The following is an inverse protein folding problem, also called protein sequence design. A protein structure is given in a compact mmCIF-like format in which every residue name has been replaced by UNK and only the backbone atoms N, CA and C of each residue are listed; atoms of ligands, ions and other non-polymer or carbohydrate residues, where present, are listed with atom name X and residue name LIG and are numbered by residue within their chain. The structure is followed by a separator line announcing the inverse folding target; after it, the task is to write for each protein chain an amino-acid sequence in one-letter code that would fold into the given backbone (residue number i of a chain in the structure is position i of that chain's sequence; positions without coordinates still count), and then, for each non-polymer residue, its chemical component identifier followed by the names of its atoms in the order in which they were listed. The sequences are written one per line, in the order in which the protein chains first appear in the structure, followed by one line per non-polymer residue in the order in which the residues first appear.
data_IF_040826091419
#
_entry.id   IF_040826091419
#
_cell.length_a   1.000
_cell.length_b   1.000
_cell.length_c   1.000
_cell.angle_alpha   90.00
_cell.angle_beta   90.00
_cell.angle_gamma   90.00
#
_symmetry.space_group_name_H-M   'P 1'
#
loop_
_entity.id
_entity.type
_entity.pdbx_description
1 polymer ?
#
# COMPACT_ATOMS: atom_id res chain seq x y z
N UNK A 1 8.86 35.91 0.22
CA UNK A 1 8.16 34.50 0.80
C UNK A 1 8.20 33.67 -0.44
N UNK A 2 9.07 32.43 0.63
CA UNK A 2 9.34 31.40 0.11
C UNK A 2 8.77 30.21 -0.42
N UNK A 3 7.94 30.20 -1.48
CA UNK A 3 6.92 29.17 -1.24
C UNK A 3 7.67 27.86 -1.32
N UNK A 4 7.15 27.72 0.08
CA UNK A 4 7.13 26.47 0.87
C UNK A 4 7.02 25.21 -0.67
N UNK A 5 7.86 24.35 -0.98
CA UNK A 5 7.48 23.36 -1.55
C UNK A 5 6.51 22.48 -1.54
N UNK A 6 5.86 22.02 -2.14
CA UNK A 6 4.70 21.33 -1.42
C UNK A 6 5.45 19.75 -1.27
N UNK A 7 5.71 19.54 -0.44
CA UNK A 7 6.32 18.20 -0.43
C UNK A 7 5.03 16.61 -0.21
N UNK A 8 5.08 16.40 -1.70
CA UNK A 8 3.80 15.22 -2.01
C UNK A 8 4.25 13.92 -0.90
N UNK A 9 2.83 13.37 -0.87
CA UNK A 9 2.75 12.37 -0.11
C UNK A 9 2.90 10.88 -1.18
N UNK A 10 4.18 9.94 -0.53
CA UNK A 10 4.51 9.04 -1.03
C UNK A 10 3.35 8.13 -1.06
N UNK A 11 3.05 7.10 -1.66
CA UNK A 11 2.01 6.06 -1.92
C UNK A 11 2.82 4.70 -2.53
N UNK A 12 3.14 3.75 -1.58
CA UNK A 12 3.49 2.34 -2.36
C UNK A 12 2.59 1.69 -1.95
N UNK A 13 2.13 0.57 -2.71
CA UNK A 13 0.74 -0.05 -2.70
C UNK A 13 1.01 -1.46 -3.59
N UNK A 14 1.40 -2.61 -2.98
CA UNK A 14 1.57 -4.22 -3.76
C UNK A 14 2.41 -3.91 -5.26
N UNK A 15 3.38 -2.97 -5.30
CA UNK A 15 4.16 -2.49 -6.51
C UNK A 15 4.21 -1.81 -7.23
N UNK A 16 3.26 -0.93 -7.11
CA UNK A 16 3.02 0.38 -7.66
C UNK A 16 4.05 1.55 -6.36
N UNK A 17 3.82 2.73 -6.74
CA UNK A 17 4.82 3.94 -6.32
C UNK A 17 4.80 5.23 -7.21
N UNK A 18 4.21 5.98 -6.05
CA UNK A 18 4.15 7.28 -6.65
C UNK A 18 3.87 8.45 -5.70
N UNK A 19 3.94 9.80 -5.81
CA UNK A 19 3.99 10.51 -4.80
C UNK A 19 3.22 11.05 -5.66
N UNK A 20 2.07 11.89 -4.66
CA UNK A 20 0.99 12.58 -5.10
C UNK A 20 0.95 13.75 -4.07
N UNK A 21 0.03 14.89 -4.54
CA UNK A 21 -0.32 15.75 -3.94
C UNK A 21 -0.59 15.74 -1.96
N UNK A 22 -0.27 16.55 -1.46
CA UNK A 22 -0.28 16.51 -0.09
C UNK A 22 -1.95 16.14 0.65
N UNK A 23 -2.70 17.34 -0.20
CA UNK A 23 -4.00 16.88 -0.25
C UNK A 23 -4.78 15.90 -1.08
N UNK A 24 -4.36 14.84 -1.41
CA UNK A 24 -5.50 13.61 -1.94
C UNK A 24 -5.81 13.05 -0.93
N UNK A 25 -6.14 12.40 -1.11
CA UNK A 25 -6.60 10.81 -0.08
C UNK A 25 -6.64 9.86 -0.99
N UNK A 26 -6.19 8.67 -0.49
CA UNK A 26 -6.28 7.48 -1.09
C UNK A 26 -6.88 6.64 -0.82
N UNK A 27 -7.75 5.98 -1.48
CA UNK A 27 -9.26 5.17 -1.53
C UNK A 27 -8.26 3.70 -1.95
N UNK A 28 -8.22 2.52 -1.19
CA UNK A 28 -7.85 1.54 -1.62
C UNK A 28 -9.11 0.47 -2.03
N UNK A 29 -9.34 0.10 -3.24
CA UNK A 29 -10.36 -0.89 -3.83
C UNK A 29 -10.25 -1.91 -3.64
N UNK A 30 -9.09 -2.69 -4.26
CA UNK A 30 -8.77 -3.79 -3.96
C UNK A 30 -7.19 -3.50 -4.03
N UNK A 31 -6.05 -4.63 -3.91
CA UNK A 31 -4.84 -5.25 -3.88
C UNK A 31 -4.03 -4.67 -4.84
N UNK A 32 -4.91 -4.08 -6.03
CA UNK A 32 -4.08 -3.50 -6.96
C UNK A 32 -4.84 -2.64 -7.98
N UNK A 33 -5.98 -1.52 -6.84
CA UNK A 33 -7.12 -0.44 -7.66
C UNK A 33 -7.26 0.55 -6.63
N UNK A 34 -6.47 1.08 -6.71
CA UNK A 34 -6.48 3.03 -6.12
C UNK A 34 -7.37 3.84 -6.46
N UNK A 35 -7.55 4.68 -6.24
CA UNK A 35 -8.49 5.79 -6.72
C UNK A 35 -7.77 6.97 -5.20
N UNK A 36 -7.78 7.92 -6.00
CA UNK A 36 -7.10 9.44 -5.18
C UNK A 36 -8.29 10.02 -5.88
N UNK A 37 -8.51 11.11 -4.49
CA UNK A 37 -9.92 11.76 -4.11
C UNK A 37 -8.97 13.35 -4.02
N UNK A 38 -9.54 14.49 -4.21
CA UNK A 38 -9.74 16.05 -2.88
C UNK A 38 -11.41 16.04 -2.90
N UNK A 39 -11.78 16.57 -1.55
CA UNK A 39 -12.86 16.94 -1.18
C UNK A 39 -13.81 15.70 -1.33
N UNK A 40 -13.78 14.67 -1.61
CA UNK A 40 -14.98 13.56 -1.81
C UNK A 40 -15.17 13.75 -3.62
N UNK A 41 -14.00 13.90 -4.03
CA UNK A 41 -14.35 13.94 -5.75
C UNK A 41 -13.58 13.29 -6.62
N UNK A 42 -13.46 11.90 -6.66
CA UNK A 42 -12.56 11.40 -7.74
C UNK A 42 -11.74 12.03 -8.64
N UNK A 43 -10.28 11.79 -8.72
CA UNK A 43 -9.56 12.62 -9.43
C UNK A 43 -8.40 11.76 -10.53
N UNK A 44 -8.47 10.66 -9.69
CA UNK A 44 -7.54 9.69 -10.70
C UNK A 44 -7.71 8.56 -10.28
N UNK A 45 -7.84 7.31 -11.25
CA UNK A 45 -7.62 5.99 -10.64
C UNK A 45 -6.85 4.95 -11.04
N UNK A 46 -6.24 3.92 -10.49
CA UNK A 46 -4.76 3.19 -11.17
C UNK A 46 -5.68 1.50 -10.64
N UNK A 47 -5.51 0.81 -12.08
CA UNK A 47 -5.42 -0.39 -11.45
C UNK A 47 -3.95 -0.90 -12.30
N UNK A 48 -3.97 -1.84 -11.75
CA UNK A 48 -2.49 -2.59 -12.41
C UNK A 48 -2.57 -4.16 -12.39
N UNK A 49 -1.69 -4.56 -12.94
CA UNK A 49 -1.45 -6.13 -12.62
C UNK A 49 -0.08 -6.63 -13.69
N UNK A 50 -0.01 -7.74 -12.92
CA UNK A 50 1.36 -8.37 -13.47
C UNK A 50 1.36 -9.02 -14.55
N UNK A 51 2.12 -8.88 -15.59
CA UNK A 51 1.57 -9.61 -16.90
C UNK A 51 2.14 -11.13 -17.11
N UNK A 52 1.94 -12.29 -17.03
CA UNK A 52 2.37 -13.37 -16.91
C UNK A 52 3.25 -13.49 -18.70
N UNK A 53 2.87 -12.83 -19.52
CA UNK A 53 2.65 -13.57 -20.95
C UNK A 53 3.48 -12.18 -21.61
N UNK A 54 4.34 -13.02 -22.36
CA UNK A 54 5.45 -12.46 -23.35
C UNK A 54 4.39 -12.48 -24.56
N UNK A 55 4.28 -11.30 -24.88
CA UNK A 55 3.74 -11.12 -26.06
C UNK A 55 3.50 -9.35 -26.31
N UNK A 56 3.03 -9.30 -27.44
CA UNK A 56 2.86 -8.01 -28.22
C UNK A 56 2.05 -6.96 -27.65
N UNK A 57 2.45 -5.69 -26.75
CA UNK A 57 1.98 -4.49 -26.17
C UNK A 57 0.47 -4.20 -27.18
N UNK A 58 0.82 -3.92 -28.18
CA UNK A 58 -0.40 -3.47 -28.50
C UNK A 58 -1.64 -4.37 -28.68
N UNK A 59 -1.54 -5.57 -28.76
CA UNK A 59 -2.49 -6.89 -28.38
C UNK A 59 -2.92 -6.46 -26.79
N UNK A 60 -2.21 -6.18 -26.10
CA UNK A 60 -2.77 -6.63 -24.99
C UNK A 60 -3.47 -5.01 -24.62
N UNK A 61 -3.08 -3.95 -25.19
CA UNK A 61 -3.58 -2.82 -24.94
C UNK A 61 -5.04 -3.05 -25.71
N UNK A 62 -5.28 -3.08 -27.15
CA UNK A 62 -6.07 -3.48 -27.58
C UNK A 62 -7.50 -4.91 -26.57
N UNK A 63 -6.98 -5.24 -26.23
CA UNK A 63 -8.13 -6.12 -25.13
C UNK A 63 -8.31 -5.74 -24.07
N UNK A 64 -7.42 -4.64 -23.34
CA UNK A 64 -7.66 -4.29 -21.98
C UNK A 64 -8.58 -3.03 -22.73
N UNK A 65 -8.71 -2.21 -23.74
CA UNK A 65 -9.68 -0.92 -24.35
C UNK A 65 -10.44 -1.71 -24.32
N UNK A 66 -11.02 -2.76 -25.35
CA UNK A 66 -11.98 -3.49 -25.83
C UNK A 66 -13.06 -4.06 -24.48
N UNK A 67 -12.00 -4.59 -23.41
CA UNK A 67 -12.85 -4.58 -21.92
C UNK A 67 -13.37 -3.31 -21.53
N UNK A 68 -12.81 -2.62 -21.21
CA UNK A 68 -13.07 -1.28 -20.57
C UNK A 68 -14.22 -0.20 -21.44
N UNK A 69 -14.37 -0.17 -22.76
CA UNK A 69 -15.73 -0.45 -23.81
C UNK A 69 -16.87 -1.01 -23.16
N UNK A 70 -16.53 -2.73 -22.68
CA UNK A 70 -17.74 -3.12 -22.19
C UNK A 70 -17.93 -2.81 -20.90
N UNK A 71 -17.02 -2.23 -19.68
CA UNK A 71 -17.71 -1.64 -18.63
C UNK A 71 -18.23 -0.60 -18.59
N UNK A 72 -17.47 0.41 -19.20
CA UNK A 72 -18.30 1.97 -19.23
C UNK A 72 -19.47 2.33 -20.69
N UNK A 73 -20.25 0.94 -21.27
CA UNK A 73 -20.79 1.38 -22.39
C UNK A 73 -20.62 2.07 -23.39
N UNK A 74 -18.99 2.71 -23.31
CA UNK A 74 -18.89 3.83 -24.27
C UNK A 74 -17.29 3.69 -25.39
N UNK A 75 -17.65 4.07 -26.37
CA UNK A 75 -16.69 3.71 -27.09
C UNK A 75 -15.80 4.02 -26.96
N UNK A 76 -14.42 3.63 -27.33
CA UNK A 76 -13.33 4.19 -26.71
C UNK A 76 -12.40 3.99 -28.18
N UNK A 77 -11.48 5.42 -27.85
CA UNK A 77 -11.01 5.79 -29.36
C UNK A 77 -9.77 5.99 -28.41
N UNK A 78 -8.37 5.49 -29.61
CA UNK A 78 -7.41 6.03 -29.25
C UNK A 78 -6.94 7.38 -29.44
N UNK A 79 -6.24 8.31 -28.18
CA UNK A 79 -5.89 9.51 -28.84
C UNK A 79 -4.23 9.76 -28.61
N UNK A 80 -4.14 10.85 -29.51
CA UNK A 80 -2.56 11.42 -29.22
C UNK A 80 -2.23 11.64 -27.45
N UNK A 81 -0.98 11.08 -27.28
CA UNK A 81 -0.26 11.07 -25.39
C UNK A 81 -0.41 12.58 -25.81
N UNK A 82 -0.81 13.65 -24.81
CA UNK A 82 -0.69 14.50 -23.71
C UNK A 82 0.80 14.51 -22.87
N UNK A 83 1.09 16.10 -23.21
CA UNK A 83 2.72 16.72 -22.59
C UNK A 83 2.67 15.60 -20.99
N UNK A 84 1.72 15.13 -19.91
CA UNK A 84 2.21 14.98 -18.90
C UNK A 84 2.11 13.29 -18.84
N UNK A 85 1.76 12.97 -19.99
CA UNK A 85 1.84 11.19 -19.97
C UNK A 85 3.30 10.81 -21.07
N UNK A 86 3.86 11.74 -21.49
CA UNK A 86 4.88 11.64 -22.48
C UNK A 86 5.96 11.75 -21.92
N UNK A 87 6.00 12.09 -20.61
CA UNK A 87 7.42 11.42 -19.30
C UNK A 87 7.37 10.48 -19.49
N UNK A 88 6.56 9.27 -19.03
CA UNK A 88 6.11 8.35 -18.72
C UNK A 88 6.73 7.52 -20.38
N UNK A 89 6.74 7.52 -21.56
CA UNK A 89 7.01 6.74 -22.47
C UNK A 89 8.74 6.20 -22.25
N UNK A 90 9.30 7.06 -21.53
CA UNK A 90 10.61 6.11 -21.19
C UNK A 90 10.74 4.81 -20.37
N UNK A 91 9.74 4.73 -20.08
CA UNK A 91 9.88 3.51 -19.19
C UNK A 91 8.65 2.58 -19.51
N UNK A 92 7.30 3.15 -19.77
CA UNK A 92 6.38 2.75 -20.19
C UNK A 92 5.90 2.64 -21.67
N UNK A 93 5.27 1.36 -22.48
CA UNK A 93 4.65 1.69 -23.73
C UNK A 93 3.03 2.62 -23.30
N UNK A 94 2.76 3.73 -23.72
CA UNK A 94 1.67 4.40 -23.39
C UNK A 94 0.91 4.50 -24.65
N UNK A 95 -0.31 4.17 -24.55
CA UNK A 95 -1.45 3.79 -25.28
C UNK A 95 -2.27 4.94 -24.35
N UNK A 96 -2.69 6.24 -24.74
CA UNK A 96 -3.88 7.35 -24.35
C UNK A 96 -4.95 6.31 -25.09
N UNK A 97 -6.19 7.17 -24.18
CA UNK A 97 -7.71 6.49 -25.15
C UNK A 97 -8.74 7.77 -24.41
N UNK A 98 -9.96 8.17 -25.11
CA UNK A 98 -10.87 8.85 -24.50
C UNK A 98 -12.08 7.81 -24.98
N UNK A 99 -12.81 8.76 -24.10
CA UNK A 99 -14.38 7.44 -23.53
C UNK A 99 -15.41 8.72 -24.01
N UNK A 100 -15.96 8.39 -25.49
CA UNK A 100 -16.98 8.95 -26.27
C UNK A 100 -15.95 10.30 -27.32
N UNK A 101 -16.59 11.51 -26.96
CA UNK A 101 -16.10 12.91 -27.86
C UNK A 101 -14.90 13.02 -27.68
N UNK A 102 -14.05 13.33 -28.92
CA UNK A 102 -12.76 14.34 -29.04
C UNK A 102 -12.21 14.84 -28.12
N UNK A 103 -11.08 15.17 -27.10
CA UNK A 103 -11.16 15.87 -26.45
C UNK A 103 -9.72 15.81 -25.60
N UNK A 104 -9.35 15.90 -24.06
CA UNK A 104 -8.69 15.41 -23.09
C UNK A 104 -8.59 14.17 -23.13
N UNK A 105 -7.51 13.07 -23.34
CA UNK A 105 -7.40 12.06 -23.03
C UNK A 105 -8.35 11.43 -21.37
N UNK A 106 -9.52 10.61 -21.39
CA UNK A 106 -9.73 10.09 -20.54
C UNK A 106 -8.99 9.39 -19.73
N UNK A 107 -7.90 8.36 -19.86
CA UNK A 107 -6.88 7.85 -19.58
C UNK A 107 -5.53 7.08 -20.30
N UNK A 108 -5.29 6.46 -19.83
CA UNK A 108 -4.32 5.50 -20.64
C UNK A 108 -4.10 4.40 -20.07
N UNK A 109 -3.43 3.30 -20.67
CA UNK A 109 -2.53 2.08 -20.73
C UNK A 109 -1.35 2.35 -20.70
N UNK A 110 -0.61 1.77 -19.61
CA UNK A 110 0.64 1.74 -20.00
C UNK A 110 1.04 0.73 -19.37
N UNK A 111 2.22 -0.09 -20.59
CA UNK A 111 2.76 -1.07 -20.20
C UNK A 111 4.11 -1.30 -19.97
N UNK A 112 4.80 -1.46 -18.83
CA UNK A 112 6.34 -1.50 -18.46
C UNK A 112 6.81 -2.21 -19.11
N UNK A 113 7.78 -1.24 -19.84
CA UNK A 113 8.96 -2.07 -20.99
C UNK A 113 10.34 -2.90 -20.09
N UNK A 114 10.21 -2.75 -18.44
CA UNK A 114 10.97 -4.04 -17.45
C UNK A 114 10.79 -5.28 -16.78
N UNK A 115 9.46 -5.02 -16.51
CA UNK A 115 8.59 -5.74 -15.88
C UNK A 115 7.04 -6.58 -16.03
N UNK A 116 7.23 -5.78 -17.79
CA UNK A 116 5.56 -6.33 -18.66
C UNK A 116 4.29 -5.96 -16.98
N UNK A 117 4.50 -4.93 -16.45
CA UNK A 117 3.10 -4.59 -15.72
C UNK A 117 2.52 -3.84 -16.30
N UNK A 118 1.19 -4.14 -16.37
CA UNK A 118 0.12 -3.50 -17.20
C UNK A 118 -0.63 -2.49 -16.09
N UNK A 119 -0.70 -1.39 -16.50
CA UNK A 119 -1.21 -0.15 -15.23
C UNK A 119 -2.10 0.39 -16.37
N UNK A 120 -3.41 0.38 -16.02
CA UNK A 120 -4.65 1.21 -16.24
C UNK A 120 -4.81 2.34 -15.73
N UNK A 121 -4.61 4.08 -15.83
CA UNK A 121 -5.00 4.75 -15.82
C UNK A 121 -6.43 5.57 -15.98
N UNK A 122 -6.80 6.07 -15.40
CA UNK A 122 -8.09 6.68 -15.33
C UNK A 122 -8.48 8.22 -14.82
N UNK A 123 -8.46 9.21 -15.53
CA UNK A 123 -8.69 10.55 -15.11
C UNK A 123 -10.35 10.51 -14.92
N UNK A 124 -11.06 11.42 -13.97
CA UNK A 124 -12.25 12.17 -13.55
C UNK A 124 -12.21 13.25 -14.40
N UNK A 125 -13.32 13.78 -14.23
CA UNK A 125 -13.61 15.37 -14.75
C UNK A 125 -12.91 15.99 -13.51
N UNK A 126 -12.26 17.18 -14.51
CA UNK A 126 -11.46 18.58 -13.55
C UNK A 126 -9.68 17.91 -13.61
N UNK A 127 -9.26 16.89 -14.00
CA UNK A 127 -7.91 16.59 -13.94
C UNK A 127 -7.13 17.40 -14.88
N UNK A 128 -7.65 18.07 -15.60
CA UNK A 128 -6.84 18.86 -16.69
C UNK A 128 -5.25 19.78 -15.74
N UNK A 129 -6.36 20.91 -14.82
CA UNK A 129 -5.93 21.69 -14.01
C UNK A 129 -4.36 20.87 -13.20
N UNK A 130 -4.41 19.81 -12.91
CA UNK A 130 -3.40 19.56 -12.18
C UNK A 130 -2.45 18.40 -12.68
N UNK A 131 -2.65 18.36 -14.26
CA UNK A 131 -1.59 17.37 -14.92
C UNK A 131 -0.82 18.50 -15.47
N UNK A 132 -0.90 19.58 -15.82
CA UNK A 132 -0.34 20.87 -15.77
C UNK A 132 0.58 21.26 -14.72
N UNK A 133 0.86 21.17 -13.72
CA UNK A 133 1.38 21.31 -12.60
C UNK A 133 2.56 20.70 -12.25
N UNK A 134 4.07 21.26 -11.76
CA UNK A 134 4.94 20.20 -12.03
C UNK A 134 5.08 19.67 -10.98
N UNK A 135 3.92 19.06 -10.07
CA UNK A 135 3.77 18.12 -9.03
C UNK A 135 3.23 17.26 -9.80
N UNK A 136 3.21 16.89 -10.94
CA UNK A 136 2.13 15.89 -11.57
C UNK A 136 2.80 14.21 -11.47
N UNK A 137 1.81 13.38 -10.42
CA UNK A 137 2.12 12.34 -9.99
C UNK A 137 2.57 11.03 -11.21
N UNK A 138 2.97 11.44 -12.32
CA UNK A 138 3.52 10.71 -12.92
C UNK A 138 4.82 10.80 -12.92
N UNK A 139 5.31 11.56 -12.95
CA UNK A 139 7.19 11.83 -12.78
C UNK A 139 7.54 11.11 -11.82
N UNK A 140 6.89 10.73 -10.92
CA UNK A 140 7.35 9.38 -9.91
C UNK A 140 6.86 8.21 -9.66
N UNK A 141 5.97 7.72 -10.87
CA UNK A 141 5.13 6.56 -10.89
C UNK A 141 6.38 5.75 -11.57
N UNK A 142 6.02 4.31 -10.57
CA UNK A 142 7.10 3.23 -10.81
C UNK A 142 6.30 2.03 -10.17
N UNK A 143 6.32 0.55 -11.33
CA UNK A 143 5.78 -0.71 -10.72
C UNK A 143 7.00 -1.44 -10.87
N UNK A 144 8.27 -1.43 -10.69
CA UNK A 144 9.50 -2.19 -9.62
C UNK A 144 9.95 -1.08 -9.10
N UNK A 145 11.20 -1.75 -8.03
CA UNK A 145 12.13 -1.54 -7.20
C UNK A 145 13.50 -1.68 -8.14
N UNK A 146 14.68 -1.21 -7.57
CA UNK A 146 15.86 -1.33 -8.54
C UNK A 146 16.39 -2.53 -7.18
N UNK A 147 16.68 -3.28 -8.19
CA UNK A 147 17.82 -4.85 -7.78
C UNK A 147 18.19 -4.59 -5.89
N UNK A 148 17.88 -4.72 -4.93
CA UNK A 148 18.72 -4.92 -3.98
C UNK A 148 18.14 -3.90 -3.18
N UNK A 149 16.49 -3.47 -3.39
CA UNK A 149 16.36 -2.11 -2.13
C UNK A 149 14.56 -3.38 -1.64
N UNK A 150 14.67 -3.16 -0.59
CA UNK A 150 13.84 -3.47 -0.36
C UNK A 150 12.23 -3.05 -0.16
N UNK A 151 11.10 -3.62 -0.47
CA UNK A 151 10.09 -3.27 -1.09
C UNK A 151 9.16 -1.79 0.26
N UNK A 152 9.36 -0.89 -0.19
CA UNK A 152 8.52 0.02 0.76
C UNK A 152 7.05 0.00 0.37
N UNK A 153 6.47 -0.25 1.35
CA UNK A 153 4.89 0.47 1.52
C UNK A 153 4.84 1.62 2.35
N UNK A 154 3.29 2.32 1.76
CA UNK A 154 3.05 3.31 2.48
C UNK A 154 1.53 3.72 1.66
N UNK A 155 1.00 3.88 2.98
CA UNK A 155 -0.67 4.32 2.40
C UNK A 155 -1.17 4.77 3.84
N UNK A 156 -1.97 5.79 2.97
CA UNK A 156 -2.59 6.42 4.29
C UNK A 156 -1.49 7.44 4.93
N UNK A 157 -1.52 7.49 5.86
CA UNK A 157 -0.14 8.22 6.81
C UNK A 157 0.95 7.17 7.12
N UNK A 158 1.11 6.06 6.85
CA UNK A 158 2.27 5.20 7.64
C UNK A 158 2.84 4.19 6.25
N UNK A 159 3.93 3.93 6.99
CA UNK A 159 4.88 3.61 5.97
C UNK A 159 5.78 2.29 6.83
N UNK A 160 6.12 1.54 5.94
CA UNK A 160 7.20 0.43 6.34
C UNK A 160 7.83 -0.20 5.08
N UNK A 161 8.65 -1.04 5.57
CA UNK A 161 9.47 -1.85 4.94
C UNK A 161 9.62 -3.63 5.43
N UNK A 162 9.28 -4.32 4.03
CA UNK A 162 9.16 -5.78 4.16
C UNK A 162 10.33 -6.43 3.64
N UNK A 163 10.44 -7.63 3.37
CA UNK A 163 11.14 -8.39 2.98
C UNK A 163 10.71 -8.96 1.75
N UNK A 164 11.65 -9.33 0.29
CA UNK A 164 10.99 -9.88 -0.63
C UNK A 164 9.99 -11.15 -0.28
N UNK A 165 10.13 -12.04 0.19
CA UNK A 165 9.02 -13.14 0.95
C UNK A 165 8.10 -12.82 0.79
N UNK A 166 7.55 -11.43 1.82
CA UNK A 166 6.17 -11.46 2.07
C UNK A 166 5.70 -10.66 0.83
N UNK A 167 4.23 -11.59 1.07
CA UNK A 167 3.20 -10.87 0.33
C UNK A 167 1.92 -10.28 0.63
N UNK A 168 1.26 -9.36 0.07
CA UNK A 168 -0.19 -9.21 0.76
C UNK A 168 -1.43 -10.10 0.60
N UNK A 169 -1.88 -10.32 1.93
CA UNK A 169 -3.09 -11.43 2.16
C UNK A 169 -3.91 -10.49 1.90
N UNK A 170 -4.44 -9.99 3.07
CA UNK A 170 -5.70 -9.35 3.50
C UNK A 170 -4.96 -7.81 4.06
N UNK A 171 -6.20 -6.97 3.71
CA UNK A 171 -6.30 -5.34 4.47
C UNK A 171 -7.49 -5.16 4.75
N UNK A 172 -7.73 -4.53 5.75
CA UNK A 172 -8.93 -3.81 6.20
C UNK A 172 -8.88 -2.33 6.90
N UNK A 173 -8.92 -1.05 5.94
CA UNK A 173 -9.39 0.15 6.37
C UNK A 173 -10.59 0.42 6.78
N UNK A 174 -10.78 0.64 8.22
CA UNK A 174 -12.14 0.84 8.55
C UNK A 174 -11.66 2.65 9.40
N UNK A 175 -13.10 3.10 9.77
CA UNK A 175 -13.04 4.71 10.07
C UNK A 175 -12.13 3.39 11.72
N UNK A 176 -11.10 5.08 11.72
CA UNK A 176 -10.61 4.55 13.39
C UNK A 176 -9.03 3.30 13.45
N UNK A 177 -9.85 2.44 12.12
CA UNK A 177 -8.01 1.34 12.29
C UNK A 177 -7.75 1.13 11.00
N UNK A 178 -6.78 0.71 10.58
CA UNK A 178 -6.16 -0.23 9.75
C UNK A 178 -5.01 -1.06 9.92
N UNK A 179 -5.15 -2.33 9.32
CA UNK A 179 -4.89 -3.80 9.30
C UNK A 179 -4.21 -3.78 8.27
N UNK A 180 -3.17 -4.25 8.07
CA UNK A 180 -3.01 -5.33 6.92
C UNK A 180 -1.60 -6.37 7.20
N UNK A 181 -2.15 -7.47 6.47
CA UNK A 181 -1.66 -8.91 6.97
C UNK A 181 -0.50 -9.18 5.56
N UNK A 182 0.55 -9.56 6.07
CA UNK A 182 0.95 -10.04 5.14
C UNK A 182 1.78 -11.38 5.60
N UNK A 183 1.84 -12.35 4.54
CA UNK A 183 2.72 -13.83 4.65
C UNK A 183 3.66 -13.79 3.65
N UNK A 184 4.79 -14.54 4.74
CA UNK A 184 5.40 -15.53 3.85
C UNK A 184 5.32 -17.45 3.88
N UNK A 185 6.09 -18.10 3.80
CA UNK A 185 6.35 -19.33 3.51
C UNK A 185 5.98 -20.16 5.03
N UNK A 186 6.79 -19.23 6.29
CA UNK A 186 7.24 -19.48 7.62
C UNK A 186 6.39 -18.83 8.60
N UNK A 187 6.00 -16.91 8.08
CA UNK A 187 5.97 -16.02 8.97
C UNK A 187 4.21 -15.14 8.60
N UNK A 188 3.57 -15.04 9.41
CA UNK A 188 2.55 -13.95 9.30
C UNK A 188 3.07 -12.74 10.45
N UNK A 189 2.98 -11.67 8.95
CA UNK A 189 3.43 -9.89 9.91
C UNK A 189 1.88 -9.19 9.69
N UNK A 190 1.36 -8.49 10.44
CA UNK A 190 0.24 -7.47 10.85
C UNK A 190 0.71 -6.13 11.34
N UNK A 191 0.75 -5.60 10.09
CA UNK A 191 0.72 -3.84 10.85
C UNK A 191 -1.06 -3.55 10.95
N UNK A 192 -0.71 -2.69 12.20
CA UNK A 192 -1.84 -2.21 12.85
C UNK A 192 -1.41 -0.52 13.15
N UNK A 193 -2.50 0.18 12.73
CA UNK A 193 -2.74 1.68 12.70
C UNK A 193 -3.86 2.17 13.71
N UNK A 194 -4.13 2.84 14.09
CA UNK A 194 -5.35 3.11 15.42
C UNK A 194 -5.12 4.67 15.29
N UNK A 195 -6.31 5.39 14.77
CA UNK A 195 -6.44 6.81 14.75
C UNK A 195 -7.39 7.41 14.67
N UNK A 196 -7.89 8.48 15.09
CA UNK A 196 -7.22 8.91 16.34
C UNK A 196 -6.78 7.82 17.66
N UNK A 197 -5.81 8.07 17.84
CA UNK A 197 -5.57 7.26 19.17
C UNK A 197 -6.34 8.04 20.27
N UNK A 198 -6.19 9.19 20.40
CA UNK A 198 -7.10 9.99 21.58
C UNK A 198 -7.96 9.43 21.79
N UNK A 199 -9.07 8.65 20.37
CA UNK A 199 -10.78 8.45 20.56
C UNK A 199 -10.26 7.03 21.51
N UNK A 200 -9.65 6.15 20.65
CA UNK A 200 -9.34 4.97 21.00
C UNK A 200 -8.98 4.57 22.63
N UNK A 201 -8.41 5.37 23.50
CA UNK A 201 -7.80 6.01 24.37
C UNK A 201 -8.47 6.17 25.48
N UNK A 202 -9.91 6.71 24.94
CA UNK A 202 -10.97 7.42 25.78
C UNK A 202 -11.75 5.79 26.45
N UNK A 203 -11.82 5.03 25.12
CA UNK A 203 -12.39 4.29 25.60
C UNK A 203 -12.09 2.68 26.23
N UNK A 204 -10.55 2.76 26.22
CA UNK A 204 -9.83 1.06 26.50
C UNK A 204 -8.64 2.03 26.94
N UNK A 205 -8.21 1.29 27.99
CA UNK A 205 -6.45 1.75 28.86
C UNK A 205 -5.71 1.14 26.85
N UNK A 206 -4.66 1.62 27.00
CA UNK A 206 -3.84 1.32 26.03
C UNK A 206 -3.56 -0.65 26.00
N UNK A 207 -3.35 -1.15 27.55
CA UNK A 207 -3.29 -2.46 27.45
C UNK A 207 -4.30 -3.34 27.08
N UNK A 208 -5.83 -2.65 27.45
CA UNK A 208 -6.68 -3.34 26.72
C UNK A 208 -6.97 -3.75 25.35
N UNK A 209 -6.02 -2.25 24.65
CA UNK A 209 -6.18 -1.95 23.64
C UNK A 209 -5.58 -3.40 22.61
N UNK A 210 -4.21 -3.59 23.18
CA UNK A 210 -2.96 -4.45 23.25
C UNK A 210 -3.29 -5.54 23.03
N UNK A 211 -4.32 -6.30 24.24
CA UNK A 211 -5.11 -7.60 24.37
C UNK A 211 -5.82 -7.81 23.03
N UNK A 212 -7.13 -6.96 22.92
CA UNK A 212 -7.88 -6.94 21.96
C UNK A 212 -7.12 -7.38 20.49
N UNK A 213 -5.99 -6.68 20.10
CA UNK A 213 -5.63 -7.14 18.65
C UNK A 213 -4.15 -8.11 19.03
N UNK A 214 -3.91 -8.56 19.93
CA UNK A 214 -2.97 -9.41 19.82
C UNK A 214 -3.71 -11.70 20.09
N UNK A 215 -5.27 -10.86 20.86
CA UNK A 215 -6.02 -12.66 21.41
C UNK A 215 -4.83 -12.93 21.95
N UNK A 216 -4.24 -12.32 23.01
CA UNK A 216 -3.14 -12.93 23.95
C UNK A 216 -3.07 -12.94 25.36
N UNK A 217 -2.98 -14.46 26.27
CA UNK A 217 -3.68 -14.41 27.63
C UNK A 217 -1.56 -14.42 28.06
N UNK A 218 -1.08 -13.90 27.06
CA UNK A 218 0.44 -14.20 27.49
C UNK A 218 0.62 -12.77 28.31
N UNK A 219 1.95 -12.82 29.02
CA UNK A 219 2.67 -11.34 29.91
C UNK A 219 2.80 -10.53 28.38
N UNK A 220 2.49 -9.36 29.42
CA UNK A 220 2.74 -8.17 28.56
C UNK A 220 4.22 -7.57 29.50
N UNK A 221 4.92 -7.35 28.49
CA UNK A 221 6.76 -7.04 29.21
C UNK A 221 6.20 -5.10 28.66
N UNK A 222 6.73 -4.12 29.66
CA UNK A 222 6.52 -2.94 29.76
C UNK A 222 7.19 -2.45 29.32
N UNK A 223 8.19 -2.30 27.36
CA UNK A 223 9.05 -1.06 27.71
C UNK A 223 9.51 -0.04 28.62
N UNK A 224 10.57 0.03 28.98
CA UNK A 224 11.16 1.45 29.98
C UNK A 224 11.01 2.60 29.13
N UNK A 225 11.11 2.81 27.75
CA UNK A 225 10.51 3.96 26.66
C UNK A 225 8.76 3.94 26.80
N UNK A 226 8.53 4.76 27.88
CA UNK A 226 7.23 5.37 27.81
C UNK A 226 5.99 5.26 26.54
N UNK A 227 5.40 4.59 26.51
CA UNK A 227 4.41 4.22 25.89
C UNK A 227 4.54 3.12 24.59
N UNK A 228 5.41 2.25 25.00
CA UNK A 228 5.08 0.66 23.90
C UNK A 228 4.95 -0.49 24.96
N UNK A 229 3.95 -1.66 24.12
CA UNK A 229 4.07 -2.72 25.20
C UNK A 229 4.11 -3.70 24.52
N UNK A 230 4.78 -4.69 24.60
CA UNK A 230 5.32 -6.26 23.42
C UNK A 230 5.17 -7.05 24.33
N UNK A 231 4.85 -8.63 23.47
CA UNK A 231 4.33 -9.47 24.36
C UNK A 231 4.99 -10.79 23.15
N UNK A 232 5.83 -11.52 24.31
CA UNK A 232 6.28 -12.88 23.33
C UNK A 232 5.56 -14.15 23.69
N UNK A 233 5.56 -14.73 22.70
CA UNK A 233 5.49 -16.51 23.75
C UNK A 233 6.16 -17.65 22.30
N UNK A 234 7.01 -18.55 22.87
CA UNK A 234 7.48 -19.71 22.36
C UNK A 234 6.36 -20.57 22.99
N UNK A 235 6.09 -21.55 22.28
CA UNK A 235 5.50 -23.09 22.83
C UNK A 235 6.16 -24.13 23.32
N UNK A 236 5.55 -24.74 24.76
CA UNK A 236 6.44 -25.36 25.02
C UNK A 236 6.66 -26.90 23.85
N UNK A 237 7.76 -27.72 23.90
CA UNK A 237 8.35 -28.35 23.28
C UNK A 237 7.41 -29.33 22.44
N UNK A 238 6.17 -29.97 23.27
CA UNK A 238 4.99 -30.96 22.80
C UNK A 238 4.27 -29.98 22.16
N UNK A 239 3.79 -28.60 22.40
CA UNK A 239 2.99 -27.94 21.77
C UNK A 239 3.47 -27.54 20.40
N UNK A 240 4.59 -27.39 20.15
CA UNK A 240 4.98 -27.26 19.14
C UNK A 240 5.62 -28.58 17.88
N UNK A 241 5.77 -29.31 18.84
CA UNK A 241 5.13 -30.37 18.21
C UNK A 241 3.61 -31.11 17.49
N UNK A 242 2.65 -30.97 18.02
CA UNK A 242 1.80 -30.66 17.82
C UNK A 242 1.16 -29.34 16.58
N UNK A 243 1.50 -28.37 16.85
CA UNK A 243 1.61 -27.11 16.02
C UNK A 243 2.37 -27.47 14.50
N UNK A 244 3.29 -27.99 14.41
CA UNK A 244 4.06 -28.53 13.33
C UNK A 244 3.42 -29.25 12.65
N UNK A 245 2.88 -30.04 13.27
CA UNK A 245 1.57 -31.56 12.32
C UNK A 245 0.67 -30.65 11.79
N UNK A 246 0.09 -30.07 12.72
CA UNK A 246 -1.29 -29.42 11.91
C UNK A 246 -1.30 -27.70 11.39
N UNK A 247 0.53 -27.35 10.87
CA UNK A 247 0.58 -26.76 10.24
C UNK A 247 0.38 -24.94 10.92
N UNK A 248 0.53 -24.79 12.12
CA UNK A 248 -0.16 -23.89 13.03
C UNK A 248 1.29 -23.28 12.74
N UNK A 249 1.35 -21.65 13.26
CA UNK A 249 2.41 -21.12 13.61
C UNK A 249 2.37 -19.97 14.98
N UNK A 250 3.13 -21.65 16.06
CA UNK A 250 2.79 -20.96 17.70
C UNK A 250 3.70 -20.01 17.84
N UNK A 251 4.60 -19.68 17.39
CA UNK A 251 5.48 -18.70 17.83
C UNK A 251 4.78 -17.25 17.75
N UNK A 252 5.04 -16.35 18.50
CA UNK A 252 4.47 -15.01 18.33
C UNK A 252 4.90 -14.13 19.06
N UNK A 253 4.90 -12.80 18.34
CA UNK A 253 5.59 -11.83 19.05
C UNK A 253 4.80 -10.54 18.59
N UNK A 254 4.80 -9.39 19.65
CA UNK A 254 4.00 -7.97 19.09
C UNK A 254 4.42 -7.00 19.98
N UNK A 255 4.26 -6.17 19.35
CA UNK A 255 4.67 -4.86 19.66
C UNK A 255 3.75 -3.86 19.07
N UNK A 256 3.54 -3.06 20.38
CA UNK A 256 2.73 -1.48 19.94
C UNK A 256 3.32 -0.52 20.81
N UNK A 257 3.34 0.47 19.69
CA UNK A 257 3.58 1.53 20.30
C UNK A 257 2.75 3.15 20.34
N UNK A 258 2.29 4.10 20.90
CA UNK A 258 2.07 5.06 21.27
C UNK A 258 2.71 6.17 20.68
N UNK A 259 1.93 6.85 19.75
CA UNK A 259 2.87 8.11 19.13
C UNK A 259 2.05 9.77 19.77
N UNK A 260 1.86 10.12 20.72
CA UNK A 260 1.00 11.13 21.10
C UNK A 260 1.07 12.47 19.86
N UNK A 261 2.97 12.35 19.48
CA UNK A 261 2.39 13.92 18.34
C UNK A 261 1.73 13.58 17.51
N UNK A 262 1.53 12.06 17.06
CA UNK A 262 1.00 11.76 15.98
C UNK A 262 -0.42 11.31 16.02
N UNK A 263 -0.84 11.22 17.14
CA UNK A 263 -2.14 10.98 17.95
C UNK A 263 -2.20 9.94 16.48
N UNK A 264 -1.79 8.55 17.03
CA UNK A 264 -1.66 7.40 16.67
C UNK A 264 -0.89 6.21 17.61
N UNK A 265 -1.54 4.81 17.47
CA UNK A 265 -1.19 3.97 17.62
C UNK A 265 -0.36 2.88 16.92
N UNK A 266 0.57 2.44 16.31
CA UNK A 266 1.30 1.77 15.66
C UNK A 266 1.30 0.39 16.43
N UNK A 267 0.82 -0.50 15.96
CA UNK A 267 1.14 -1.75 16.41
C UNK A 267 1.87 -3.07 15.28
N UNK A 268 2.25 -3.76 15.48
CA UNK A 268 2.99 -5.15 14.80
C UNK A 268 2.65 -6.14 15.73
N UNK A 269 1.86 -7.46 14.87
CA UNK A 269 2.01 -8.86 15.07
C UNK A 269 2.56 -9.94 14.27
N UNK A 270 3.35 -10.62 14.88
CA UNK A 270 3.89 -11.43 14.29
C UNK A 270 3.65 -12.91 14.43
N UNK A 271 3.13 -13.80 13.69
CA UNK A 271 3.19 -15.09 13.73
C UNK A 271 3.91 -16.04 13.15
N UNK A 272 4.57 -17.05 13.55
CA UNK A 272 5.74 -17.88 12.70
C UNK A 272 5.81 -19.40 13.45
N UNK A 273 6.20 -20.01 12.01
CA UNK A 273 6.41 -21.37 12.28
C UNK A 273 7.87 -22.02 13.19
N UNK A 274 8.62 -21.07 13.21
CA UNK A 274 10.22 -20.96 13.96
C UNK A 274 9.91 -19.90 14.99
N UNK A 275 11.18 -20.34 15.77
CA UNK A 275 11.19 -18.98 16.63
C UNK A 275 11.57 -17.98 15.54
N UNK A 276 11.22 -16.39 16.58
CA UNK A 276 11.32 -15.29 15.45
C UNK A 276 12.45 -14.43 16.17
N UNK A 277 13.38 -14.44 14.61
CA UNK A 277 14.44 -14.15 14.63
C UNK A 277 14.29 -12.29 15.63
N UNK A 278 15.31 -12.04 16.24
CA UNK A 278 15.35 -10.16 16.66
C UNK A 278 16.08 -9.89 15.22
N UNK A 279 16.82 -10.22 14.58
CA UNK A 279 17.05 -9.24 13.35
C UNK A 279 15.65 -9.12 12.85
N UNK A 280 14.72 -9.68 12.59
CA UNK A 280 13.35 -9.58 11.66
C UNK A 280 12.36 -8.58 12.54
N UNK A 281 12.55 -8.97 13.55
CA UNK A 281 11.52 -7.58 14.41
C UNK A 281 12.20 -6.23 14.96
N UNK A 282 14.12 -5.89 14.69
CA UNK A 282 14.13 -4.97 14.40
C UNK A 282 14.20 -4.55 13.38
N UNK A 283 14.36 -5.30 12.50
CA UNK A 283 14.01 -4.67 11.13
C UNK A 283 13.36 -4.16 10.66
N UNK A 284 11.72 -4.58 11.01
CA UNK A 284 10.39 -4.39 11.00
C UNK A 284 10.24 -2.86 12.29
N UNK A 285 10.87 -3.00 13.32
CA UNK A 285 10.17 -1.51 14.10
C UNK A 285 10.97 -0.24 13.47
N UNK A 286 12.23 -0.39 13.02
CA UNK A 286 13.12 0.47 12.41
C UNK A 286 12.39 1.28 11.19
N UNK A 287 11.91 0.20 10.41
CA UNK A 287 11.08 0.70 9.37
C UNK A 287 9.50 0.71 9.12
N UNK A 288 9.21 0.92 10.13
CA UNK A 288 7.41 1.15 10.51
C UNK A 288 7.15 2.53 11.69
N UNK A 289 6.47 3.33 10.56
CA UNK A 289 6.47 4.73 11.09
C UNK A 289 5.08 5.49 10.69
N UNK A 290 4.97 6.84 11.19
CA UNK A 290 3.94 7.58 10.44
C UNK A 290 4.88 8.59 8.94
N UNK A 291 4.47 8.75 8.23
CA UNK A 291 4.90 9.61 7.14
C UNK A 291 4.07 10.75 7.19
N UNK A 292 4.48 12.29 7.68
CA UNK A 292 4.34 13.35 7.45
C UNK A 292 4.28 13.90 5.69
#
# INVERSE_FOLDING_TARGET
MVESEEQGKLIAWNGLRLVIPQQWETIVRDKRHLIFEQDLHPLLELRWQRSTLSGDSEKKTAAILAQLEKETSNPVTHVKSSAPLGALQKIYDVAAFSLGTAGFPDGAVLICKSCATIILIRFFSGTEDWLAKESNPFQTLGCHLPQGTEPTWAIQDISFQLLEDFHLDTYTFAFGMSRILFKSSSTDVIFYRLAPASTHLKQSSFEELFRRFNDSTHPIEKSDREHSLVSRHSPHPLQYLLARLSRKKPFTWSHFRHLPEYDRILGLHLTASHPIKQELTIFLLSNYGVIS
#
